data_IF_128799687579
#
_entry.id   IF_128799687579
#
_cell.length_a   1.000
_cell.length_b   1.000
_cell.length_c   1.000
_cell.angle_alpha   90.00
_cell.angle_beta   90.00
_cell.angle_gamma   90.00
#
_symmetry.space_group_name_H-M   'P 1'
#
loop_
_entity.id
_entity.type
_entity.pdbx_description
1 polymer ?
#
# COMPACT_ATOMS: atom_id res chain seq x y z
N UNK A 1 13.96 24.42 -11.26
CA UNK A 1 13.98 23.74 -10.01
C UNK A 1 12.57 22.93 -9.94
N UNK A 2 12.05 21.83 -9.40
CA UNK A 2 11.09 21.43 -9.17
C UNK A 2 9.95 22.27 -8.06
N UNK A 3 9.17 22.46 -9.01
CA UNK A 3 7.86 23.27 -7.23
C UNK A 3 8.08 21.96 -5.96
N UNK A 4 7.89 22.71 -4.66
CA UNK A 4 8.14 21.84 -4.24
C UNK A 4 6.85 22.16 -2.54
N UNK A 5 5.93 22.15 -3.62
CA UNK A 5 4.29 22.36 -3.21
C UNK A 5 3.50 21.12 -2.80
N UNK A 6 2.81 20.45 -1.85
CA UNK A 6 2.75 19.33 -1.54
C UNK A 6 1.08 19.88 -1.47
N UNK A 7 0.22 18.61 -2.48
CA UNK A 7 -1.29 18.66 -2.15
C UNK A 7 -1.73 16.93 -1.54
N UNK A 8 -2.28 16.76 -0.01
CA UNK A 8 -2.81 16.16 0.42
C UNK A 8 -3.85 15.83 0.08
N UNK A 9 -4.30 14.48 -0.17
CA UNK A 9 -5.28 13.62 -0.97
C UNK A 9 -5.70 12.57 0.24
N UNK A 10 -7.59 13.08 1.29
CA UNK A 10 -7.51 11.85 1.76
C UNK A 10 -8.64 11.40 1.73
N UNK A 11 -8.91 10.08 1.13
CA UNK A 11 -10.27 9.74 0.56
C UNK A 11 -11.08 9.26 1.92
N UNK A 12 -12.34 9.55 1.91
CA UNK A 12 -12.94 9.08 3.11
C UNK A 12 -14.79 8.59 2.97
N UNK A 13 -15.24 7.42 3.58
CA UNK A 13 -16.57 6.94 3.17
C UNK A 13 -17.03 7.37 4.84
N UNK A 14 -17.58 8.55 5.15
CA UNK A 14 -18.85 8.39 6.34
C UNK A 14 -18.32 7.65 7.72
N UNK A 15 -16.81 7.90 7.88
CA UNK A 15 -15.89 7.55 9.06
C UNK A 15 -15.48 9.45 9.59
N UNK A 16 -15.84 10.18 10.79
CA UNK A 16 -15.35 11.55 10.43
C UNK A 16 -14.73 11.58 12.43
N UNK A 17 -15.07 10.30 12.96
CA UNK A 17 -14.13 10.59 13.90
C UNK A 17 -12.62 9.83 13.68
N UNK A 18 -12.50 9.10 12.68
CA UNK A 18 -11.20 8.58 12.16
C UNK A 18 -10.44 9.65 11.32
N UNK A 19 -11.45 10.61 10.44
CA UNK A 19 -10.86 11.34 9.21
C UNK A 19 -9.86 12.51 10.20
N UNK A 20 -11.07 12.99 11.32
CA UNK A 20 -10.84 14.47 12.19
C UNK A 20 -8.94 13.89 12.84
N UNK A 21 -8.76 12.80 13.27
CA UNK A 21 -7.86 12.25 13.84
C UNK A 21 -6.65 12.21 12.23
N UNK A 22 -6.49 11.07 11.50
CA UNK A 22 -5.95 11.51 10.07
C UNK A 22 -5.64 13.22 9.95
N UNK A 23 -6.81 14.03 10.29
CA UNK A 23 -6.30 15.80 9.14
C UNK A 23 -5.55 15.93 10.52
N UNK A 24 -5.51 15.75 11.98
CA UNK A 24 -5.02 16.47 13.30
C UNK A 24 -3.49 15.58 12.58
N UNK A 25 -3.04 14.75 12.27
CA UNK A 25 -1.63 14.57 12.07
C UNK A 25 -1.28 14.98 11.29
N UNK A 26 -2.09 15.30 9.75
CA UNK A 26 -1.55 16.08 8.88
C UNK A 26 -1.22 18.17 9.14
N UNK A 27 -2.30 18.25 10.05
CA UNK A 27 -1.83 19.49 10.94
C UNK A 27 -0.53 19.73 11.21
N UNK A 28 -0.24 18.59 12.03
CA UNK A 28 0.85 18.53 13.35
C UNK A 28 2.28 18.88 12.37
N UNK A 29 1.93 18.48 10.52
CA UNK A 29 3.64 18.44 10.01
C UNK A 29 4.52 19.66 10.10
N UNK A 30 5.37 19.01 10.05
CA UNK A 30 6.27 20.11 10.79
C UNK A 30 6.66 20.71 9.19
N UNK A 31 6.56 20.44 7.74
CA UNK A 31 6.56 21.42 6.83
C UNK A 31 5.20 21.33 6.58
N UNK A 32 4.07 22.39 6.38
CA UNK A 32 2.80 22.04 6.44
C UNK A 32 2.38 21.73 4.90
N UNK A 33 1.06 21.11 4.31
CA UNK A 33 1.27 20.93 3.11
C UNK A 33 0.64 22.40 2.38
N UNK A 34 0.84 22.59 0.93
CA UNK A 34 -0.09 23.47 0.14
C UNK A 34 -1.77 23.54 0.20
N UNK A 35 -1.93 21.97 0.28
CA UNK A 35 -3.36 22.22 0.28
C UNK A 35 -3.74 20.69 0.74
N UNK A 36 -5.12 20.38 1.60
CA UNK A 36 -5.49 19.41 2.19
C UNK A 36 -6.96 19.28 1.19
N UNK A 37 -6.83 17.74 0.57
CA UNK A 37 -8.34 17.73 -0.12
C UNK A 37 -9.05 16.87 0.48
N UNK A 38 -10.18 17.21 1.16
CA UNK A 38 -10.90 15.59 1.17
C UNK A 38 -11.79 15.28 0.63
N UNK A 39 -12.07 14.22 -0.15
CA UNK A 39 -12.77 13.52 -0.79
C UNK A 39 -13.46 12.49 0.08
N UNK A 40 -15.20 12.77 -0.03
CA UNK A 40 -16.51 12.26 0.05
C UNK A 40 -16.71 11.32 -0.58
N UNK A 41 -16.63 10.01 -0.06
CA UNK A 41 -17.50 9.12 -1.26
C UNK A 41 -18.69 8.60 -1.31
N UNK A 42 -19.32 9.34 -1.48
CA UNK A 42 -20.57 9.42 -1.59
C UNK A 42 -21.16 10.72 -0.82
N UNK A 43 -22.76 10.44 -1.07
CA UNK A 43 -23.35 11.34 0.19
C UNK A 43 -23.06 11.37 1.75
N UNK A 44 -22.47 12.33 2.56
CA UNK A 44 -21.86 12.14 3.56
C UNK A 44 -21.98 14.24 4.31
N UNK A 45 -22.67 14.02 4.68
CA UNK A 45 -23.38 15.74 5.23
C UNK A 45 -22.67 15.88 7.04
N UNK A 46 -22.76 14.71 7.39
CA UNK A 46 -21.88 14.66 9.30
C UNK A 46 -20.28 14.98 8.81
N UNK A 47 -20.04 14.13 8.07
CA UNK A 47 -18.31 14.59 7.12
C UNK A 47 -18.29 15.82 7.20
N UNK A 48 -19.22 16.43 6.30
CA UNK A 48 -18.96 17.51 6.17
C UNK A 48 -18.93 18.44 6.84
N UNK A 49 -19.65 18.77 8.26
CA UNK A 49 -20.08 19.15 9.18
C UNK A 49 -18.59 19.26 10.20
N UNK A 50 -18.54 17.51 10.66
CA UNK A 50 -17.30 17.45 11.32
C UNK A 50 -16.33 18.27 10.80
N UNK A 51 -15.87 18.87 9.62
CA UNK A 51 -14.40 18.93 8.89
C UNK A 51 -14.61 20.60 9.00
N UNK A 52 -15.76 20.85 8.38
CA UNK A 52 -15.19 22.63 8.26
C UNK A 52 -15.21 23.05 9.82
N UNK A 53 -15.96 22.37 11.03
CA UNK A 53 -16.04 22.94 12.35
C UNK A 53 -14.63 22.77 12.83
N UNK A 54 -13.96 21.33 12.53
CA UNK A 54 -12.59 21.50 13.22
C UNK A 54 -11.40 21.77 11.82
N UNK A 55 -11.66 21.60 10.82
CA UNK A 55 -10.24 21.68 9.96
C UNK A 55 -10.80 22.84 8.65
N UNK A 56 -11.16 24.30 8.82
CA UNK A 56 -12.13 25.67 8.25
C UNK A 56 -11.10 25.41 6.57
N UNK A 57 -10.04 24.98 7.10
CA UNK A 57 -9.03 25.22 5.64
C UNK A 57 -9.47 24.21 4.84
N UNK A 58 -9.44 23.16 5.35
CA UNK A 58 -9.70 21.47 4.93
C UNK A 58 -10.33 21.74 3.40
N UNK A 59 -9.91 21.51 2.35
CA UNK A 59 -10.92 21.79 1.20
C UNK A 59 -11.32 20.18 0.47
N UNK A 60 -13.10 20.50 1.02
CA UNK A 60 -14.13 19.18 0.69
C UNK A 60 -14.60 18.90 -0.88
N UNK A 61 -14.53 17.96 -1.57
CA UNK A 61 -14.95 17.29 -2.16
C UNK A 61 -15.92 16.38 -2.08
N UNK A 62 -17.03 16.06 -2.68
CA UNK A 62 -17.82 14.92 -2.69
C UNK A 62 -18.25 14.41 -4.24
N UNK A 63 -18.23 12.81 -3.81
CA UNK A 63 -18.84 12.23 -5.46
C UNK A 63 -20.53 12.03 -5.30
N UNK A 64 -20.93 12.25 -6.26
CA UNK A 64 -22.36 12.14 -6.61
C UNK A 64 -22.52 10.77 -5.65
N UNK A 65 -22.11 9.72 -5.88
CA UNK A 65 -22.25 8.09 -5.78
C UNK A 65 -21.11 7.59 -5.01
N UNK A 66 -21.34 6.52 -4.42
CA UNK A 66 -20.26 5.92 -3.52
C UNK A 66 -19.76 4.64 -4.85
N UNK A 67 -18.29 5.34 -5.28
CA UNK A 67 -17.29 4.87 -6.33
C UNK A 67 -16.18 4.09 -5.97
N UNK A 68 -15.75 3.80 -4.68
CA UNK A 68 -14.56 3.00 -4.22
C UNK A 68 -13.41 4.64 -4.20
N UNK A 69 -12.81 4.07 -3.28
CA UNK A 69 -11.29 4.56 -2.90
C UNK A 69 -10.28 5.08 -4.34
N UNK A 70 -10.12 4.16 -5.33
CA UNK A 70 -9.85 4.50 -6.67
C UNK A 70 -10.20 5.63 -7.08
N UNK A 71 -11.58 5.79 -7.32
CA UNK A 71 -11.91 6.83 -7.77
C UNK A 71 -12.24 8.38 -7.14
N UNK A 72 -12.09 8.32 -5.76
CA UNK A 72 -12.08 9.33 -4.91
C UNK A 72 -10.29 9.45 -4.83
N UNK A 73 -9.50 9.02 -4.71
CA UNK A 73 -8.16 9.51 -5.16
C UNK A 73 -8.22 10.03 -6.60
N UNK A 74 -8.25 9.32 -7.50
CA UNK A 74 -8.27 9.94 -8.78
C UNK A 74 -9.10 11.50 -8.76
N UNK A 75 -10.21 11.34 -8.27
CA UNK A 75 -10.93 12.90 -8.29
C UNK A 75 -9.93 13.75 -7.26
N UNK A 76 -9.47 13.27 -6.20
CA UNK A 76 -8.39 14.27 -5.47
C UNK A 76 -7.44 14.71 -5.93
N UNK A 77 -6.60 14.08 -7.02
CA UNK A 77 -5.57 14.33 -7.65
C UNK A 77 -5.66 15.06 -9.17
N UNK A 78 -6.97 15.09 -9.59
CA UNK A 78 -7.48 15.54 -10.35
C UNK A 78 -7.81 17.42 -10.69
N UNK A 79 -8.14 17.57 -9.06
CA UNK A 79 -8.61 18.59 -8.39
C UNK A 79 -6.82 19.43 -7.54
N UNK A 80 -6.13 18.53 -7.66
CA UNK A 80 -5.02 19.13 -6.78
C UNK A 80 -4.18 20.30 -7.60
N UNK A 81 -3.46 20.74 -6.56
CA UNK A 81 -2.87 22.23 -7.38
C UNK A 81 -0.92 22.05 -7.06
N UNK A 82 -0.97 21.28 -6.00
CA UNK A 82 0.61 21.27 -5.95
C UNK A 82 1.23 20.28 -6.74
N UNK A 83 2.40 20.31 -7.01
CA UNK A 83 3.32 19.33 -7.82
C UNK A 83 3.68 17.91 -7.39
N UNK A 84 3.06 17.93 -6.25
CA UNK A 84 3.54 16.70 -5.51
C UNK A 84 1.90 16.25 -4.76
N UNK A 85 1.81 14.83 -5.11
CA UNK A 85 0.77 14.55 -4.10
C UNK A 85 1.41 13.65 -3.01
N UNK A 86 0.58 13.63 -1.71
CA UNK A 86 0.91 12.52 -0.79
C UNK A 86 -0.61 12.30 -0.58
N UNK A 87 -1.01 10.61 -0.05
CA UNK A 87 -2.22 10.52 0.45
C UNK A 87 -2.06 9.98 2.01
N UNK A 88 -3.36 10.26 2.44
CA UNK A 88 -3.73 9.81 3.71
C UNK A 88 -4.93 8.73 3.69
N UNK A 89 -4.60 7.22 3.83
CA UNK A 89 -6.54 6.82 4.01
C UNK A 89 -7.00 7.71 5.72
N UNK A 90 -8.39 7.63 5.45
CA UNK A 90 -8.99 8.12 6.75
C UNK A 90 -8.65 8.06 7.96
N UNK A 91 -8.01 6.08 8.40
CA UNK A 91 -8.12 5.30 9.36
C UNK A 91 -6.31 5.71 9.56
N UNK A 92 -5.81 6.19 9.37
CA UNK A 92 -3.83 6.48 9.28
C UNK A 92 -3.53 7.55 9.82
N UNK A 93 -2.46 7.63 10.43
CA UNK A 93 -1.80 9.09 10.72
C UNK A 93 -0.38 8.99 10.30
N UNK A 94 0.17 9.98 10.09
CA UNK A 94 1.50 10.73 9.70
C UNK A 94 1.59 10.78 11.20
N UNK A 95 3.63 10.72 11.38
CA UNK A 95 4.68 11.53 12.20
C UNK A 95 4.96 12.83 11.68
N UNK A 96 5.00 13.41 12.19
CA UNK A 96 5.22 15.04 12.03
C UNK A 96 6.55 15.12 11.12
N UNK A 97 7.52 14.49 11.04
CA UNK A 97 8.26 14.93 10.14
C UNK A 97 8.52 14.15 8.48
N UNK A 98 7.08 14.04 8.47
CA UNK A 98 6.56 12.95 7.30
C UNK A 98 6.95 13.74 5.96
N UNK A 99 6.21 14.82 5.56
CA UNK A 99 6.26 15.80 4.48
C UNK A 99 7.40 16.15 4.26
N UNK A 100 8.26 16.54 4.66
CA UNK A 100 9.67 17.30 5.26
C UNK A 100 10.80 16.47 4.76
N UNK A 101 10.77 15.38 4.86
CA UNK A 101 11.52 14.23 4.65
C UNK A 101 11.93 13.57 3.74
N UNK A 102 10.46 13.51 3.54
CA UNK A 102 9.66 12.71 1.92
C UNK A 102 10.22 13.97 0.68
N UNK A 103 9.75 14.83 0.93
CA UNK A 103 10.06 15.77 -0.01
C UNK A 103 11.10 16.34 -0.42
N UNK A 104 12.41 16.25 0.52
CA UNK A 104 13.38 16.59 0.52
C UNK A 104 14.03 15.42 -0.33
N UNK A 105 13.97 13.87 0.27
CA UNK A 105 14.19 13.23 -0.37
C UNK A 105 14.23 12.96 -2.04
N UNK A 106 12.31 13.56 -2.22
CA UNK A 106 12.03 13.68 -3.61
C UNK A 106 12.96 13.87 -4.30
N UNK A 107 12.86 15.74 -3.93
CA UNK A 107 13.42 16.77 -4.72
C UNK A 107 15.16 16.61 -4.87
N UNK A 108 15.92 15.86 -3.86
CA UNK A 108 17.68 15.26 -4.46
C UNK A 108 17.48 13.78 -5.62
N UNK A 109 16.59 13.01 -5.48
CA UNK A 109 16.11 11.79 -6.22
C UNK A 109 16.75 12.42 -8.11
N UNK A 110 17.07 11.02 -8.52
CA UNK A 110 17.74 10.98 -9.70
C UNK A 110 16.95 10.98 -10.53
N UNK A 111 15.67 10.45 -10.31
CA UNK A 111 14.23 9.73 -10.97
C UNK A 111 13.93 11.05 -11.53
N UNK A 112 13.14 10.77 -12.45
CA UNK A 112 12.08 11.64 -13.28
C UNK A 112 10.67 11.81 -12.36
N UNK A 113 10.46 10.66 -12.01
CA UNK A 113 9.31 10.41 -11.26
C UNK A 113 9.41 9.28 -10.05
N UNK A 114 10.02 9.66 -8.86
CA UNK A 114 10.51 9.58 -7.73
C UNK A 114 8.69 8.87 -7.01
N UNK A 115 8.98 7.90 -6.38
CA UNK A 115 7.88 7.23 -5.49
C UNK A 115 8.14 7.30 -4.25
N UNK A 116 7.92 8.40 -3.44
CA UNK A 116 9.25 8.01 -2.42
C UNK A 116 8.17 7.43 -0.96
N UNK A 117 8.43 6.87 -0.64
CA UNK A 117 7.74 5.97 0.47
C UNK A 117 8.84 5.79 1.65
N UNK A 118 8.22 5.30 3.09
CA UNK A 118 8.60 5.15 3.85
C UNK A 118 8.69 4.02 5.29
N UNK A 119 9.57 3.64 6.20
CA UNK A 119 9.49 2.61 6.68
C UNK A 119 8.00 3.53 7.80
N UNK A 120 6.78 2.08 8.35
CA UNK A 120 5.72 2.96 9.04
C UNK A 120 5.86 1.89 10.51
N UNK A 121 4.88 2.50 11.61
CA UNK A 121 4.50 1.43 12.29
C UNK A 121 2.60 0.95 12.05
N UNK A 122 3.07 -0.69 12.08
CA UNK A 122 1.58 -1.02 12.14
C UNK A 122 0.76 -1.38 13.42
N UNK A 123 0.21 -1.15 13.63
CA UNK A 123 -0.64 -1.28 14.93
C UNK A 123 -1.41 -1.78 14.63
N UNK A 124 -1.66 -3.56 15.99
CA UNK A 124 -2.35 -4.27 15.78
C UNK A 124 -2.78 -4.76 17.20
N UNK A 125 -3.89 -5.59 17.42
CA UNK A 125 -3.98 -5.21 18.81
C UNK A 125 -3.40 -7.05 19.33
N UNK A 126 -2.34 -7.00 19.02
CA UNK A 126 -1.85 -7.96 19.41
C UNK A 126 0.36 -7.04 19.73
N UNK A 127 0.54 -5.81 19.36
CA UNK A 127 1.28 -5.18 19.37
C UNK A 127 1.51 -4.80 18.13
N UNK A 128 3.07 -3.57 17.81
CA UNK A 128 2.98 -3.01 17.09
C UNK A 128 4.16 -3.57 16.09
N UNK A 129 4.54 -3.07 14.85
CA UNK A 129 6.12 -3.67 14.41
C UNK A 129 6.07 -2.36 12.80
N UNK A 130 7.14 -2.31 12.81
CA UNK A 130 7.92 -1.79 11.56
C UNK A 130 7.98 -2.63 10.37
N UNK A 131 7.16 -1.83 9.42
CA UNK A 131 7.73 -2.47 7.79
C UNK A 131 7.49 -1.24 7.27
N UNK A 132 8.16 -1.11 5.80
CA UNK A 132 9.44 -2.68 5.31
C UNK A 132 10.25 -2.54 6.42
N UNK A 133 10.84 -3.67 6.19
CA UNK A 133 12.23 -3.90 6.94
C UNK A 133 13.64 -3.62 6.15
N UNK A 134 13.31 -3.62 4.36
CA UNK A 134 14.05 -2.87 3.53
C UNK A 134 13.50 -2.07 2.66
N UNK A 135 14.27 -1.24 2.20
CA UNK A 135 14.20 -0.56 0.78
C UNK A 135 14.43 -1.41 -0.35
N UNK A 136 14.11 -1.11 -1.70
CA UNK A 136 14.60 -1.44 -3.14
C UNK A 136 16.34 -1.60 -2.97
N UNK A 137 16.36 -2.35 -3.59
CA UNK A 137 17.80 -2.72 -4.09
C UNK A 137 18.15 -1.65 -5.41
N UNK A 138 19.40 -1.02 -5.60
CA UNK A 138 19.60 0.17 -6.68
C UNK A 138 19.12 -0.41 -7.95
N UNK A 139 18.86 -1.14 -8.78
CA UNK A 139 18.60 -1.67 -9.53
C UNK A 139 17.10 -2.89 -9.54
N UNK A 140 16.70 -3.12 -8.46
CA UNK A 140 15.15 -3.82 -8.15
C UNK A 140 14.52 -3.30 -8.56
N UNK A 141 13.59 -3.28 -9.73
CA UNK A 141 12.32 -3.20 -10.63
C UNK A 141 11.37 -3.44 -9.06
N UNK A 142 9.96 -2.67 -9.80
CA UNK A 142 8.89 -2.40 -8.63
C UNK A 142 8.57 -3.45 -7.99
N UNK A 143 8.16 -4.58 -9.34
CA UNK A 143 7.69 -5.78 -9.38
C UNK A 143 8.66 -6.92 -8.59
N UNK A 144 9.73 -6.94 -8.56
CA UNK A 144 10.87 -7.75 -8.28
C UNK A 144 11.09 -7.00 -6.70
N UNK A 145 11.32 -5.48 -6.49
CA UNK A 145 10.78 -5.70 -5.03
C UNK A 145 9.39 -5.86 -4.34
N UNK A 146 8.26 -5.87 -4.94
CA UNK A 146 7.21 -6.22 -4.56
C UNK A 146 7.23 -7.65 -3.90
N UNK A 147 7.69 -8.56 -4.81
CA UNK A 147 7.54 -10.13 -5.02
C UNK A 147 9.04 -11.16 -5.13
N UNK A 148 9.79 -10.31 -4.89
CA UNK A 148 11.33 -11.02 -5.06
C UNK A 148 11.83 -11.24 -3.45
N UNK A 149 11.50 -12.18 -2.71
CA UNK A 149 12.16 -11.79 -1.53
C UNK A 149 13.11 -12.16 -1.17
N UNK A 150 14.00 -11.45 -0.14
CA UNK A 150 15.76 -12.15 0.00
C UNK A 150 15.44 -12.39 1.42
N UNK A 151 14.68 -13.06 2.23
CA UNK A 151 14.42 -13.82 3.25
C UNK A 151 13.21 -14.40 3.60
N UNK A 152 13.25 -15.14 4.06
CA UNK A 152 11.84 -15.62 5.03
C UNK A 152 10.87 -15.51 5.58
N UNK A 153 11.78 -14.39 6.22
CA UNK A 153 11.46 -13.52 7.61
C UNK A 153 9.77 -12.49 6.99
N UNK A 154 8.50 -12.28 7.64
CA UNK A 154 7.46 -11.54 7.55
C UNK A 154 7.95 -9.80 7.75
N UNK A 155 7.18 -9.28 7.25
CA UNK A 155 7.29 -7.91 6.79
C UNK A 155 8.57 -7.40 6.42
N UNK A 156 9.38 -8.04 4.98
CA UNK A 156 10.15 -7.61 4.35
C UNK A 156 10.07 -6.47 3.53
N UNK A 157 9.07 -6.51 2.45
CA UNK A 157 8.80 -5.37 1.58
C UNK A 157 7.04 -5.35 1.94
N UNK A 158 7.14 -4.04 1.67
CA UNK A 158 5.63 -3.76 2.25
C UNK A 158 5.52 -2.04 1.07
N UNK A 159 3.99 -2.09 0.60
CA UNK A 159 3.64 -0.76 -0.17
C UNK A 159 2.26 -0.60 0.32
N UNK A 160 1.99 0.66 0.94
CA UNK A 160 0.91 1.25 1.53
C UNK A 160 0.56 2.84 0.92
N UNK A 161 -0.41 2.97 0.57
CA UNK A 161 -1.22 4.45 -0.16
C UNK A 161 -0.68 5.66 0.46
N UNK A 162 -1.58 5.53 2.38
CA UNK A 162 -0.91 6.33 3.36
C UNK A 162 0.83 6.99 3.00
N UNK A 163 1.67 6.30 2.39
CA UNK A 163 3.06 6.16 2.99
C UNK A 163 3.30 6.77 2.10
N UNK A 164 2.96 7.29 0.56
CA UNK A 164 3.55 7.66 -0.39
C UNK A 164 3.43 9.26 -0.61
N UNK A 165 4.74 9.65 -0.81
CA UNK A 165 4.60 11.03 -2.25
C UNK A 165 5.09 11.18 -3.12
N UNK A 166 4.27 11.35 -4.46
CA UNK A 166 4.44 11.47 -5.79
C UNK A 166 4.34 12.75 -6.76
N UNK A 167 5.29 12.24 -7.69
CA UNK A 167 5.02 13.47 -8.66
C UNK A 167 3.73 14.00 -9.11
N UNK A 168 3.11 14.79 -9.37
CA UNK A 168 1.31 14.55 -9.35
C UNK A 168 1.17 15.01 -11.31
N UNK A 169 2.38 14.83 -11.79
CA UNK A 169 2.64 14.94 -13.53
C UNK A 169 2.39 13.09 -13.60
N UNK A 170 3.25 12.29 -12.67
CA UNK A 170 2.95 11.29 -13.19
C UNK A 170 1.07 10.37 -13.41
N UNK A 171 0.42 11.22 -12.18
CA UNK A 171 -0.71 10.76 -12.64
C UNK A 171 -1.68 11.13 -14.11
N UNK A 172 -1.11 11.98 -15.02
CA UNK A 172 -1.41 12.38 -16.23
C UNK A 172 -1.04 11.07 -17.34
N UNK A 173 0.00 10.11 -16.53
CA UNK A 173 -0.27 8.93 -17.21
C UNK A 173 -0.37 7.71 -16.62
N UNK A 174 -0.59 7.60 -15.36
CA UNK A 174 -1.17 6.22 -14.29
C UNK A 174 -2.27 6.61 -13.32
N UNK A 175 -3.42 6.31 -13.38
CA UNK A 175 -4.34 6.57 -12.32
C UNK A 175 -4.57 5.15 -11.52
N UNK A 176 -5.47 5.18 -10.50
CA UNK A 176 -5.87 4.24 -9.84
C UNK A 176 -6.89 3.85 -11.01
N UNK A 177 -7.56 2.45 -10.94
CA UNK A 177 -8.09 1.78 -11.47
C UNK A 177 -9.63 1.30 -11.25
N UNK A 178 -10.49 2.07 -11.31
CA UNK A 178 -11.99 2.30 -11.01
C UNK A 178 -12.25 0.63 -10.96
N UNK A 179 -12.98 0.29 -10.00
CA UNK A 179 -13.78 -0.98 -10.08
C UNK A 179 -12.49 -1.69 -9.46
N UNK A 180 -10.89 -1.78 -9.56
CA UNK A 180 -10.64 -2.58 -8.87
C UNK A 180 -10.45 -2.85 -7.32
N UNK A 181 -11.07 -3.74 -6.98
CA UNK A 181 -10.99 -4.33 -5.65
C UNK A 181 -10.32 -4.44 -4.50
N UNK A 182 -9.43 -5.11 -5.03
CA UNK A 182 -7.72 -5.57 -4.23
C UNK A 182 -6.80 -5.35 -4.80
N UNK A 183 -6.13 -5.37 -4.33
CA UNK A 183 -4.31 -4.09 -4.39
C UNK A 183 -4.75 -3.96 -5.23
N UNK A 184 -5.28 -2.26 -5.18
CA UNK A 184 -5.53 -1.17 -6.13
C UNK A 184 -4.20 -0.43 -6.08
N UNK A 185 -3.61 -0.11 -5.13
CA UNK A 185 -2.20 0.51 -4.47
C UNK A 185 -1.45 -0.37 -5.44
N UNK A 186 -1.21 -1.70 -5.56
CA UNK A 186 -0.30 -2.23 -5.94
C UNK A 186 -0.66 -2.66 -7.14
N UNK A 187 -1.75 -2.34 -7.62
CA UNK A 187 -1.96 -2.41 -9.71
C UNK A 187 -1.61 -1.31 -9.60
N UNK A 188 -2.06 0.11 -9.19
CA UNK A 188 -1.05 1.15 -9.45
C UNK A 188 0.25 1.54 -9.26
N UNK A 189 0.76 0.88 -8.67
CA UNK A 189 2.40 0.98 -8.17
C UNK A 189 3.35 0.12 -9.49
N UNK A 190 2.91 -0.75 -9.97
CA UNK A 190 3.38 -1.37 -11.08
C UNK A 190 3.47 -1.29 -12.27
N UNK A 191 2.04 -0.76 -12.54
CA UNK A 191 1.63 0.44 -13.65
C UNK A 191 2.92 1.66 -13.93
N UNK A 192 2.67 2.06 -12.89
CA UNK A 192 3.65 3.46 -12.20
C UNK A 192 5.20 3.22 -12.69
N UNK A 193 5.86 1.64 -12.26
CA UNK A 193 7.10 1.32 -12.50
C UNK A 193 7.00 1.12 -14.07
N UNK A 194 6.46 0.88 -14.97
CA UNK A 194 6.78 1.02 -15.94
C UNK A 194 6.82 1.96 -17.38
N UNK A 195 6.36 3.65 -15.95
CA UNK A 195 6.75 4.78 -17.09
C UNK A 195 8.42 5.00 -16.85
N UNK A 196 8.61 5.26 -18.12
CA UNK A 196 10.02 5.51 -17.93
C UNK A 196 10.32 6.91 -17.22
N UNK A 197 12.13 6.42 -16.32
CA UNK A 197 12.28 7.39 -15.31
C UNK A 197 11.70 7.58 -13.98
N UNK A 198 10.30 6.53 -13.48
CA UNK A 198 9.89 6.16 -12.59
C UNK A 198 11.09 5.59 -11.53
N UNK A 199 10.95 5.84 -10.44
CA UNK A 199 12.17 4.72 -9.29
C UNK A 199 11.46 5.06 -8.02
N UNK A 200 12.00 4.00 -6.96
CA UNK A 200 11.44 3.73 -5.87
C UNK A 200 12.32 4.30 -4.69
N UNK A 201 11.96 5.08 -3.93
CA UNK A 201 13.03 6.26 -3.18
C UNK A 201 12.49 6.06 -1.90
N UNK A 202 12.95 5.32 -0.79
CA UNK A 202 13.18 4.71 0.35
C UNK A 202 13.79 5.56 1.34
N UNK A 203 12.54 5.95 2.25
CA UNK A 203 13.21 6.27 3.81
C UNK A 203 13.34 5.42 4.99
N UNK A 204 14.35 4.98 5.50
CA UNK A 204 14.43 4.39 6.40
C UNK A 204 13.99 4.98 7.92
N UNK A 205 13.65 6.03 7.91
CA UNK A 205 13.17 6.65 9.11
C UNK A 205 11.43 5.95 9.09
N UNK A 206 10.93 5.79 10.49
CA UNK A 206 8.97 5.57 10.29
C UNK A 206 8.81 7.22 10.47
N UNK A 207 7.93 7.19 9.32
CA UNK A 207 7.19 8.23 9.18
C UNK A 207 5.80 7.89 9.11
N UNK A 208 5.22 6.88 9.33
CA UNK A 208 3.39 6.60 9.37
C UNK A 208 3.11 6.00 10.41
N UNK A 209 1.71 5.72 10.98
CA UNK A 209 1.17 4.44 11.30
C UNK A 209 -0.26 3.96 10.44
N UNK A 210 0.13 2.51 10.39
CA UNK A 210 -0.88 1.88 9.82
C UNK A 210 -1.83 1.36 10.77
N UNK A 211 -3.46 2.06 11.09
CA UNK A 211 -3.42 1.02 12.04
C UNK A 211 -4.77 0.10 11.70
N UNK A 212 -4.41 -0.91 12.20
CA UNK A 212 -5.22 -1.96 12.00
C UNK A 212 -6.13 -2.81 12.92
N UNK A 213 -5.83 -2.24 14.59
CA UNK A 213 -6.71 -2.59 15.12
C UNK A 213 -8.50 -2.45 15.89
N UNK A 214 -9.01 -1.81 15.15
CA UNK A 214 -10.39 -2.37 14.32
C UNK A 214 -10.79 -2.92 13.31
N UNK A 215 -10.72 -4.02 14.23
CA UNK A 215 -11.31 -5.18 13.03
C UNK A 215 -12.60 -4.98 13.00
N UNK A 216 -13.72 -4.70 13.84
CA UNK A 216 -15.05 -4.19 13.22
C UNK A 216 -15.71 -3.35 12.72
N UNK A 217 -14.48 -2.59 11.92
CA UNK A 217 -14.59 -1.75 10.59
C UNK A 217 -15.17 -2.73 9.17
N UNK A 218 -16.02 -2.05 8.77
CA UNK A 218 -16.50 -2.50 7.09
C UNK A 218 -14.95 -1.95 6.39
N UNK A 219 -14.47 -3.24 6.12
CA UNK A 219 -13.27 -2.53 5.12
C UNK A 219 -14.01 -2.67 3.83
N UNK A 220 -13.51 -1.79 3.00
CA UNK A 220 -14.19 -1.32 1.40
C UNK A 220 -13.80 -2.40 0.87
N UNK A 221 -12.28 -3.28 1.23
CA UNK A 221 -11.96 -4.73 0.49
C UNK A 221 -12.86 -6.07 1.49
N UNK A 222 -13.89 -6.30 0.86
CA UNK A 222 -14.53 -7.42 1.28
C UNK A 222 -13.63 -8.68 0.87
N UNK A 223 -14.11 -9.57 1.42
CA UNK A 223 -13.46 -10.93 1.17
C UNK A 223 -13.37 -11.15 -0.03
N UNK A 224 -12.08 -10.89 -1.19
CA UNK A 224 -11.66 -11.60 -2.49
C UNK A 224 -11.15 -12.82 -2.21
N UNK A 225 -11.89 -13.66 -3.29
CA UNK A 225 -11.00 -15.45 -3.55
C UNK A 225 -9.76 -15.12 -4.49
N UNK A 226 -8.69 -15.92 -3.84
CA UNK A 226 -7.57 -16.00 -4.62
C UNK A 226 -7.78 -16.46 -6.12
N UNK A 227 -9.07 -16.71 -6.70
CA UNK A 227 -9.33 -16.79 -8.06
C UNK A 227 -9.32 -15.55 -8.53
N UNK A 228 -10.27 -14.31 -8.20
CA UNK A 228 -9.99 -12.89 -8.83
C UNK A 228 -8.18 -12.68 -8.34
N UNK A 229 -7.71 -12.58 -7.85
CA UNK A 229 -5.91 -12.27 -7.30
C UNK A 229 -5.31 -12.90 -8.99
N UNK A 230 -5.37 -14.57 -8.73
CA UNK A 230 -4.69 -15.22 -10.20
C UNK A 230 -5.62 -14.70 -11.32
N UNK A 231 -6.94 -14.21 -11.20
CA UNK A 231 -7.24 -13.80 -12.87
C UNK A 231 -6.68 -12.19 -12.95
N UNK A 232 -6.52 -11.14 -11.56
CA UNK A 232 -5.52 -9.75 -11.87
C UNK A 232 -4.55 -10.27 -12.32
N UNK A 233 -3.37 -11.01 -11.73
CA UNK A 233 -1.97 -11.46 -12.02
C UNK A 233 -1.76 -12.21 -13.21
N UNK A 234 -2.53 -12.91 -13.95
CA UNK A 234 -2.13 -13.19 -15.27
C UNK A 234 -2.86 -12.59 -16.41
N UNK A 235 -3.87 -11.66 -16.10
CA UNK A 235 -4.32 -10.55 -16.96
C UNK A 235 -3.43 -9.30 -17.43
N UNK A 236 -2.54 -9.31 -16.22
CA UNK A 236 -1.86 -8.18 -16.05
C UNK A 236 -0.17 -8.56 -16.00
N UNK A 237 0.19 -9.91 -16.23
CA UNK A 237 1.60 -10.82 -16.97
C UNK A 237 2.92 -9.95 -17.07
N UNK A 238 2.41 -8.40 -18.08
CA UNK A 238 3.21 -8.17 -18.98
C UNK A 238 4.20 -6.82 -17.59
N UNK A 239 3.49 -6.70 -16.34
CA UNK A 239 3.70 -5.85 -15.70
C UNK A 239 4.69 -6.90 -14.70
N UNK A 240 5.27 -8.47 -14.62
CA UNK A 240 6.07 -8.78 -13.89
C UNK A 240 7.08 -9.36 -14.50
N UNK A 241 8.24 -9.25 -14.11
CA UNK A 241 9.75 -10.42 -14.23
C UNK A 241 9.10 -12.01 -14.40
N UNK A 242 9.53 -12.80 -14.83
CA UNK A 242 9.49 -14.15 -14.53
C UNK A 242 9.36 -14.43 -13.09
N UNK A 243 10.38 -14.08 -12.37
CA UNK A 243 10.57 -14.34 -11.35
C UNK A 243 9.85 -13.74 -10.31
N UNK A 244 9.11 -12.18 -10.56
CA UNK A 244 8.34 -11.89 -9.55
C UNK A 244 6.85 -11.85 -10.21
N UNK A 245 6.80 -12.59 -11.35
CA UNK A 245 5.15 -13.55 -11.47
C UNK A 245 5.42 -14.50 -10.78
N UNK A 246 6.33 -15.74 -10.32
CA UNK A 246 6.29 -16.53 -9.60
C UNK A 246 6.37 -16.19 -8.31
N UNK A 247 6.53 -14.98 -7.70
CA UNK A 247 6.33 -14.71 -6.00
C UNK A 247 5.07 -14.23 -6.00
N UNK A 248 4.40 -13.38 -6.68
CA UNK A 248 2.75 -12.52 -6.59
C UNK A 248 2.09 -14.51 -6.68
N UNK A 249 1.89 -15.46 -7.26
CA UNK A 249 1.58 -16.71 -7.55
C UNK A 249 1.88 -17.11 -5.61
N UNK A 250 3.12 -17.66 -6.29
CA UNK A 250 3.06 -18.69 -4.93
C UNK A 250 3.43 -18.23 -3.47
N UNK A 251 3.16 -16.51 -3.34
CA UNK A 251 3.61 -16.10 -1.65
C UNK A 251 2.29 -15.56 -1.79
N UNK A 252 1.82 -14.82 -2.62
CA UNK A 252 0.66 -13.58 -2.08
C UNK A 252 -0.61 -14.33 -2.13
N UNK A 253 -0.82 -14.96 -3.54
CA UNK A 253 -2.06 -15.46 -3.93
C UNK A 253 -2.14 -16.93 -2.78
N UNK A 254 -1.25 -17.56 -3.18
CA UNK A 254 -1.02 -18.74 -2.13
C UNK A 254 -1.93 -18.18 -0.70
N UNK A 255 -0.85 -17.21 -0.27
CA UNK A 255 -1.60 -17.28 1.20
C UNK A 255 -2.95 -16.32 1.25
N UNK A 256 -3.72 -16.26 0.63
CA UNK A 256 -5.13 -15.65 0.13
C UNK A 256 -5.73 -17.23 0.12
N UNK A 257 -5.28 -17.75 -0.63
CA UNK A 257 -5.96 -19.50 -0.88
C UNK A 257 -5.85 -20.09 0.58
N UNK A 258 -4.93 -20.28 1.22
CA UNK A 258 -4.56 -20.42 2.89
C UNK A 258 -5.71 -19.95 3.86
N UNK A 259 -5.79 -18.84 3.62
CA UNK A 259 -7.10 -18.18 4.49
C UNK A 259 -8.18 -18.70 3.86
N UNK A 260 -8.57 -18.92 2.80
CA UNK A 260 -9.58 -19.53 2.10
C UNK A 260 -9.85 -21.03 2.45
N UNK A 261 -8.67 -21.80 2.81
CA UNK A 261 -8.87 -23.14 2.86
C UNK A 261 -8.59 -23.97 1.28
N UNK A 262 -9.07 -23.32 0.01
CA UNK A 262 -9.30 -23.86 -0.95
C UNK A 262 -7.55 -24.52 -1.59
N UNK A 263 -8.01 -25.70 -1.56
CA UNK A 263 -6.41 -26.94 -2.45
C UNK A 263 -6.39 -27.03 -3.20
N UNK A 264 -7.40 -26.47 -4.39
CA UNK A 264 -7.10 -26.39 -5.34
C UNK A 264 -6.53 -25.77 -6.23
N UNK A 265 -5.88 -23.88 -5.17
CA UNK A 265 -4.93 -23.26 -5.11
C UNK A 265 -3.59 -23.50 -5.97
N UNK A 266 -3.48 -24.96 -4.95
CA UNK A 266 -1.81 -25.23 -5.02
C UNK A 266 -1.42 -25.90 -6.24
N UNK A 267 -2.24 -26.52 -6.78
CA UNK A 267 -1.82 -27.40 -8.35
C UNK A 267 -1.98 -25.95 -9.49
N UNK A 268 -3.25 -25.51 -9.60
CA UNK A 268 -3.13 -24.36 -10.20
C UNK A 268 -2.46 -23.26 -10.36
N UNK A 269 -1.89 -22.54 -9.39
CA UNK A 269 -0.77 -21.72 -8.89
C UNK A 269 0.86 -22.50 -9.71
N UNK A 270 1.03 -23.38 -8.78
CA UNK A 270 2.52 -24.31 -8.95
C UNK A 270 2.47 -24.48 -10.94
N UNK A 271 1.18 -24.85 -11.44
CA UNK A 271 1.72 -25.11 -12.56
C UNK A 271 2.04 -23.32 -13.69
N UNK A 272 1.12 -22.47 -13.43
CA UNK A 272 1.39 -21.61 -13.81
C UNK A 272 2.84 -20.97 -13.71
N UNK A 273 2.87 -20.88 -12.02
CA UNK A 273 4.80 -20.13 -12.10
C UNK A 273 5.16 -21.11 -12.52
N UNK A 274 5.41 -22.65 -12.90
CA UNK A 274 6.27 -23.24 -13.48
C UNK A 274 6.24 -23.17 -14.82
N UNK A 275 5.26 -22.72 -15.43
CA UNK A 275 4.76 -22.44 -17.27
C UNK A 275 5.03 -21.44 -17.36
N UNK A 276 5.17 -20.45 -16.71
CA UNK A 276 5.32 -18.96 -17.18
C UNK A 276 6.02 -18.20 -16.14
N UNK A 277 6.66 -18.35 -15.23
CA UNK A 277 7.24 -17.65 -14.15
C UNK A 277 8.82 -18.51 -14.29
N UNK A 278 10.10 -17.94 -13.55
CA UNK A 278 10.92 -18.29 -12.80
C UNK A 278 11.13 -18.80 -11.25
N UNK A 279 10.52 -19.42 -10.55
CA UNK A 279 10.55 -19.56 -9.47
C UNK A 279 11.84 -19.42 -8.29
N UNK A 280 12.45 -18.87 -7.45
CA UNK A 280 13.43 -18.79 -6.83
C UNK A 280 13.34 -20.06 -5.68
N UNK A 281 13.91 -20.35 -4.70
CA UNK A 281 14.52 -21.10 -3.76
C UNK A 281 13.51 -20.76 -2.92
N UNK A 282 12.96 -19.44 -2.50
CA UNK A 282 12.43 -18.83 -1.06
C UNK A 282 11.37 -18.56 -1.53
N UNK A 283 11.02 -18.63 -2.96
CA UNK A 283 9.45 -18.74 -3.46
C UNK A 283 9.06 -19.95 -3.24
N UNK A 284 9.97 -21.20 -3.28
CA UNK A 284 9.27 -22.33 -3.16
C UNK A 284 9.01 -23.07 -1.93
N UNK A 285 10.18 -22.53 -1.31
CA UNK A 285 10.18 -22.96 0.20
C UNK A 285 8.37 -22.03 1.28
N UNK A 286 8.58 -20.96 1.30
CA UNK A 286 7.19 -20.42 1.25
C UNK A 286 6.09 -21.01 0.88
N UNK A 287 5.89 -21.47 -0.79
CA UNK A 287 4.80 -22.02 -1.28
C UNK A 287 4.50 -23.80 -0.24
N UNK A 288 5.75 -24.22 0.11
CA UNK A 288 5.81 -25.19 0.67
C UNK A 288 5.23 -25.53 2.04
N UNK A 289 5.91 -24.19 2.81
CA UNK A 289 4.82 -23.96 3.84
C UNK A 289 3.37 -23.75 3.88
N UNK A 290 2.85 -22.92 3.06
CA UNK A 290 1.54 -22.29 2.35
C UNK A 290 0.65 -23.72 2.05
N UNK A 291 1.44 -24.90 1.23
CA UNK A 291 0.46 -26.21 1.11
C UNK A 291 0.91 -27.13 2.98
N UNK A 292 1.71 -27.01 3.19
CA UNK A 292 1.66 -27.33 4.70
C UNK A 292 0.63 -27.25 5.85
N UNK A 293 0.27 -25.76 5.38
CA UNK A 293 -1.15 -24.97 6.23
C UNK A 293 -2.62 -25.42 5.46
N UNK A 294 -2.55 -25.71 4.49
CA UNK A 294 -3.40 -25.88 4.05
C UNK A 294 -3.98 -27.48 4.19
N UNK A 295 -3.00 -28.15 4.69
CA UNK A 295 -2.71 -29.69 4.24
C UNK A 295 -3.26 -30.32 5.95
N UNK A 296 -2.90 -29.30 6.94
CA UNK A 296 -2.71 -29.75 8.93
C UNK A 296 -1.89 -29.84 9.41
N UNK A 297 -1.09 -29.26 9.06
CA UNK A 297 0.13 -28.32 10.22
C UNK A 297 -0.99 -27.73 10.95
N UNK A 298 -0.67 -27.82 12.37
CA UNK A 298 -1.32 -27.43 13.28
C UNK A 298 -1.57 -26.11 13.53
N UNK A 299 -2.76 -25.21 13.56
CA UNK A 299 -3.07 -23.76 13.58
C UNK A 299 -1.38 -23.09 13.93
N UNK A 300 -1.59 -23.47 15.11
CA UNK A 300 -0.35 -23.30 16.22
C UNK A 300 1.48 -23.44 14.72
N UNK A 301 0.98 -24.23 14.52
CA UNK A 301 3.23 -24.25 13.53
C UNK A 301 3.02 -23.30 12.37
N UNK A 302 1.76 -22.61 12.01
CA UNK A 302 1.89 -21.94 10.85
C UNK A 302 1.83 -20.57 11.25
N UNK A 303 1.08 -20.14 12.75
CA UNK A 303 1.13 -18.86 13.69
C UNK A 303 2.34 -19.01 14.47
N UNK A 304 3.20 -19.92 14.49
CA UNK A 304 4.25 -20.54 15.52
C UNK A 304 5.34 -19.90 14.81
N UNK A 305 5.20 -20.05 13.29
CA UNK A 305 6.26 -19.73 12.26
C UNK A 305 6.18 -17.84 11.89
N UNK A 306 4.69 -17.92 11.83
CA UNK A 306 4.57 -16.37 11.70
C UNK A 306 5.00 -15.44 13.02
N UNK A 307 4.77 -16.09 14.23
CA UNK A 307 5.23 -15.29 15.79
C UNK A 307 6.71 -15.54 15.75
N UNK A 308 7.57 -16.61 15.56
CA UNK A 308 9.05 -16.61 15.81
C UNK A 308 9.75 -15.99 15.38
N UNK A 309 8.92 -15.54 13.52
CA UNK A 309 9.71 -15.04 12.35
C UNK A 309 9.73 -13.50 13.24
N UNK A 310 8.67 -13.10 14.15
CA UNK A 310 8.55 -11.66 14.14
C UNK A 310 9.32 -11.11 15.83
N UNK A 311 9.79 -12.24 16.75
CA UNK A 311 9.78 -12.12 17.95
C UNK A 311 11.95 -11.60 18.51
N UNK A 312 12.13 -11.07 17.33
CA UNK A 312 13.44 -10.53 17.10
C UNK A 312 14.11 -9.22 16.00
N UNK A 313 13.17 -7.94 16.54
CA UNK A 313 13.50 -6.93 16.35
C UNK A 313 14.58 -6.24 17.97
N UNK A 314 15.62 -6.00 17.15
CA UNK A 314 16.39 -5.70 18.06
C UNK A 314 15.97 -3.83 18.93
N UNK A 315 15.15 -3.53 19.82
CA UNK A 315 14.64 -2.05 20.06
C UNK A 315 16.43 -1.42 19.69
N UNK A 316 15.93 -0.83 18.86
CA UNK A 316 17.27 0.22 18.22
C UNK A 316 16.39 1.69 18.44
N UNK A 317 17.50 2.24 19.33
CA UNK A 317 17.40 3.76 19.92
C UNK A 317 17.65 4.61 19.14
#
# INVERSE_FOLDING_TARGET
MRESTVSVVVPTLNRPAMLLRALDSIASQTCPPYEVIVVVDGPGDETFRAVRQAHPSVRLLQLKTRSGSAVARNHGVQNARGSWIAFLDDDDEWLPRKLELQLSAALRSSFRYPIVFSRLIVKTPRGEFLMPRRGPGRQESVDEYLYCRKSLRPGEVFFYTSNLLVPRELFNTVEFRPGQKKWNDVDWLLRAGQVPGTGLEFLPQTLSVWNTEDFNRPTITGDYDWQYLFQWATSNRQLFSPRAYSGVLLVSIMHEAVKQRDRRATHVLLHEALHRGEPDTIQAVLFIVGILALFGAPRGAYQWLKLRLRTHLPADT
#
